data_IF_056372629789
#
_entry.id   IF_056372629789
#
_cell.length_a   1.000
_cell.length_b   1.000
_cell.length_c   1.000
_cell.angle_alpha   90.00
_cell.angle_beta   90.00
_cell.angle_gamma   90.00
#
_symmetry.space_group_name_H-M   'P 1'
#
loop_
_entity.id
_entity.type
_entity.pdbx_description
1 polymer ?
#
# COMPACT_ATOMS: atom_id res chain seq x y z
N UNK A 1 8.29 10.92 25.22
CA UNK A 1 8.44 9.27 24.93
C UNK A 1 9.60 9.02 24.16
N UNK A 2 10.33 8.37 24.31
CA UNK A 2 11.63 8.01 23.53
C UNK A 2 10.96 6.65 22.39
N UNK A 3 10.88 7.05 21.55
CA UNK A 3 10.47 6.51 20.09
C UNK A 3 11.78 5.62 19.72
N UNK A 4 12.21 4.44 21.04
CA UNK A 4 12.99 3.59 19.88
C UNK A 4 12.31 3.51 18.84
N UNK A 5 14.06 3.58 17.66
CA UNK A 5 13.86 3.18 16.04
C UNK A 5 14.42 2.00 16.32
N UNK A 6 13.32 0.96 16.27
CA UNK A 6 13.36 -0.77 16.03
C UNK A 6 14.11 -0.83 14.73
N UNK A 7 15.05 -1.97 14.00
CA UNK A 7 15.21 -1.79 12.76
C UNK A 7 14.47 -2.72 12.02
N UNK A 8 14.16 -2.53 10.80
CA UNK A 8 13.28 -3.30 10.45
C UNK A 8 13.00 -4.45 10.22
N UNK A 9 14.30 -5.08 10.51
CA UNK A 9 14.78 -6.78 10.39
C UNK A 9 13.94 -6.82 11.55
N UNK A 10 14.32 -6.73 12.72
CA UNK A 10 14.07 -6.50 14.30
C UNK A 10 12.27 -6.75 14.35
N UNK A 11 11.89 -5.52 13.84
CA UNK A 11 10.57 -5.52 13.85
C UNK A 11 9.87 -6.63 12.91
N UNK A 12 10.14 -7.01 11.84
CA UNK A 12 9.66 -8.41 10.97
C UNK A 12 9.65 -9.64 11.81
N UNK A 13 10.99 -9.86 12.31
CA UNK A 13 10.64 -10.48 13.55
C UNK A 13 9.77 -10.64 14.36
N UNK A 14 9.44 -9.71 15.56
CA UNK A 14 8.55 -9.45 16.41
C UNK A 14 7.24 -9.39 15.75
N UNK A 15 7.03 -8.81 14.13
CA UNK A 15 5.97 -9.05 12.97
C UNK A 15 5.38 -10.28 13.19
N UNK A 16 6.59 -11.29 12.72
CA UNK A 16 5.95 -12.82 12.59
C UNK A 16 5.47 -13.91 13.94
N UNK A 17 5.84 -12.72 15.10
CA UNK A 17 5.74 -13.56 16.24
C UNK A 17 4.09 -12.56 16.64
N UNK A 18 3.49 -11.72 16.01
CA UNK A 18 2.16 -11.02 16.63
C UNK A 18 2.76 -9.80 17.43
N UNK A 19 3.84 -9.90 17.64
CA UNK A 19 4.45 -8.86 19.16
C UNK A 19 5.26 -7.98 19.13
N UNK A 20 5.31 -7.26 17.97
CA UNK A 20 5.80 -6.34 17.41
C UNK A 20 5.21 -5.08 17.66
N UNK A 21 4.99 -3.95 17.88
CA UNK A 21 4.97 -2.44 18.31
C UNK A 21 4.61 -1.72 17.35
N UNK A 22 3.28 -1.01 17.22
CA UNK A 22 3.29 -0.27 15.73
C UNK A 22 4.51 0.47 15.36
N UNK A 23 4.53 0.73 14.10
CA UNK A 23 5.51 1.49 13.89
C UNK A 23 5.24 2.21 12.38
N UNK A 24 5.56 3.77 12.58
CA UNK A 24 5.31 4.17 11.63
C UNK A 24 6.38 5.01 10.75
N UNK A 25 6.27 4.83 9.36
CA UNK A 25 6.84 4.73 8.34
C UNK A 25 6.31 5.85 7.13
N UNK A 26 7.50 6.52 6.69
CA UNK A 26 7.53 7.15 5.35
C UNK A 26 7.35 6.43 3.94
N UNK A 27 6.55 6.59 3.46
CA UNK A 27 6.31 5.80 1.86
C UNK A 27 7.29 6.55 0.90
N UNK A 28 7.87 5.92 0.49
CA UNK A 28 8.71 6.40 -0.52
C UNK A 28 8.01 5.92 -2.23
N UNK A 29 7.67 6.87 -2.87
CA UNK A 29 7.18 6.25 -4.23
C UNK A 29 5.94 7.44 -4.35
N UNK A 30 5.01 7.13 -5.52
CA UNK A 30 3.55 7.44 -5.20
C UNK A 30 2.56 6.58 -6.03
N UNK A 31 3.26 4.82 -5.79
CA UNK A 31 1.99 4.09 -5.94
C UNK A 31 0.88 3.88 -5.30
N UNK A 32 0.49 4.37 -3.74
CA UNK A 32 -0.56 4.94 -3.06
C UNK A 32 -1.34 5.90 -3.23
N UNK A 33 -1.14 6.96 -4.44
CA UNK A 33 -1.45 7.99 -4.91
C UNK A 33 -2.87 8.07 -5.38
N UNK A 34 -3.93 8.75 -5.45
CA UNK A 34 -3.88 10.00 -4.29
C UNK A 34 -4.01 9.50 -3.01
N UNK A 35 -4.20 8.28 -2.24
CA UNK A 35 -4.73 8.33 -0.83
C UNK A 35 -3.61 8.41 -0.14
N UNK A 36 -2.74 8.23 0.01
CA UNK A 36 -1.45 7.98 0.69
C UNK A 36 -0.03 9.18 -0.04
N UNK A 37 0.15 10.33 0.10
CA UNK A 37 1.15 11.08 -0.10
C UNK A 37 2.50 10.59 0.17
N UNK A 38 3.96 10.73 -0.97
CA UNK A 38 5.15 10.47 -0.89
C UNK A 38 5.16 11.01 0.43
N UNK A 39 6.11 10.20 1.32
CA UNK A 39 7.06 11.18 1.84
C UNK A 39 6.23 11.75 3.41
N UNK A 40 4.85 12.73 2.68
CA UNK A 40 4.66 13.68 3.70
C UNK A 40 3.13 12.92 4.23
N UNK A 41 2.80 11.61 4.10
CA UNK A 41 1.90 11.22 5.17
C UNK A 41 2.60 10.23 5.50
N UNK A 42 3.09 9.85 6.36
CA UNK A 42 3.68 8.53 7.43
C UNK A 42 2.95 7.70 7.51
N UNK A 43 2.86 6.28 7.57
CA UNK A 43 1.77 5.13 7.73
C UNK A 43 2.31 4.84 9.20
N UNK A 44 1.06 4.34 9.63
CA UNK A 44 1.39 3.45 10.67
C UNK A 44 0.83 2.25 10.40
N UNK A 45 1.83 0.98 10.82
CA UNK A 45 1.94 -0.23 10.57
C UNK A 45 1.54 -0.85 11.53
N UNK A 46 0.92 -2.19 11.73
CA UNK A 46 1.04 -2.93 12.70
C UNK A 46 1.21 -4.74 12.49
N UNK A 47 1.33 -5.54 13.66
CA UNK A 47 1.29 -6.94 12.97
C UNK A 47 0.05 -7.44 12.59
N UNK A 48 -0.11 -8.30 11.14
CA UNK A 48 -1.24 -8.72 10.86
C UNK A 48 -1.85 -9.67 12.17
N UNK A 49 -2.70 -8.83 12.66
CA UNK A 49 -4.02 -9.50 13.95
C UNK A 49 -5.00 -10.43 13.38
N UNK A 50 -5.57 -10.22 12.14
CA UNK A 50 -7.22 -10.64 11.85
C UNK A 50 -6.92 -11.47 10.90
N UNK A 51 -7.55 -12.05 9.73
CA UNK A 51 -7.40 -12.29 8.36
C UNK A 51 -7.85 -11.10 7.42
N UNK A 52 -6.91 -10.84 6.73
CA UNK A 52 -7.12 -10.05 5.25
C UNK A 52 -8.31 -9.74 4.71
N UNK A 53 -8.75 -8.73 4.39
CA UNK A 53 -9.86 -8.33 3.77
C UNK A 53 -9.47 -7.23 2.25
N UNK A 54 -10.21 -7.86 1.35
CA UNK A 54 -10.39 -6.80 0.00
C UNK A 54 -10.03 -5.71 0.55
N UNK A 55 -9.43 -4.80 0.30
CA UNK A 55 -9.41 -3.25 0.50
C UNK A 55 -8.71 -2.95 1.40
N UNK A 56 -7.95 -4.04 2.12
CA UNK A 56 -7.13 -3.54 3.22
C UNK A 56 -5.54 -2.95 2.96
N UNK A 57 -5.12 -2.43 3.29
CA UNK A 57 -3.51 -2.09 2.86
C UNK A 57 -2.80 -2.76 4.11
N UNK A 58 -1.80 -3.21 3.37
CA UNK A 58 -0.82 -4.23 3.72
C UNK A 58 0.82 -3.56 3.36
N UNK A 59 1.66 -3.88 4.68
CA UNK A 59 3.13 -4.20 4.18
C UNK A 59 3.42 -5.88 3.85
N UNK A 60 4.29 -5.17 2.45
CA UNK A 60 4.75 -6.94 2.44
C UNK A 60 6.26 -6.96 2.23
N UNK A 61 6.80 -7.95 1.43
CA UNK A 61 8.07 -7.84 1.04
C UNK A 61 8.09 -8.71 -0.40
N UNK A 62 8.83 -8.24 -1.28
CA UNK A 62 9.07 -8.96 -2.68
C UNK A 62 10.31 -9.47 -2.94
N UNK A 63 11.35 -9.78 -1.44
CA UNK A 63 12.51 -10.22 -1.45
C UNK A 63 13.59 -9.36 -0.38
N UNK A 64 14.69 -9.82 -0.34
CA UNK A 64 15.50 -9.07 0.47
C UNK A 64 15.86 -7.42 0.28
N UNK A 65 15.53 -6.79 1.32
CA UNK A 65 15.43 -5.41 2.00
C UNK A 65 14.53 -4.44 0.44
N UNK A 66 13.22 -5.28 0.17
CA UNK A 66 12.17 -4.71 -0.81
C UNK A 66 11.08 -4.82 0.29
N UNK A 67 10.55 -3.65 0.67
CA UNK A 67 9.09 -3.53 1.32
C UNK A 67 8.23 -2.87 0.91
N UNK A 68 7.12 -3.17 0.31
CA UNK A 68 5.83 -1.96 -0.45
C UNK A 68 4.93 -2.16 0.14
N UNK A 69 4.32 -1.16 0.22
CA UNK A 69 2.80 -0.67 1.31
C UNK A 69 1.69 -0.44 0.00
N UNK A 70 0.99 -1.83 -0.52
CA UNK A 70 0.02 -1.74 -1.61
C UNK A 70 -1.59 -1.99 -0.73
N UNK A 71 -2.95 -1.88 -1.56
CA UNK A 71 -4.04 -2.40 -1.13
C UNK A 71 -4.42 -4.15 -1.77
N UNK A 72 -4.72 -4.76 -0.38
CA UNK A 72 -5.33 -6.01 -0.81
C UNK A 72 -6.00 -5.70 -1.99
N UNK A 73 -6.56 -6.73 -3.35
CA UNK A 73 -6.99 -6.27 -4.55
C UNK A 73 -7.56 -7.95 -4.67
N UNK A 74 -7.07 -9.00 -4.54
CA UNK A 74 -7.88 -10.63 -4.63
C UNK A 74 -7.05 -11.24 -3.35
N UNK A 75 -8.05 -12.13 -2.80
CA UNK A 75 -7.71 -13.49 -1.79
C UNK A 75 -7.44 -14.61 -2.68
N UNK A 76 -7.14 -15.48 -2.25
CA UNK A 76 -7.13 -17.11 -2.75
C UNK A 76 -6.96 -17.74 -1.19
N UNK A 77 -7.24 -19.16 -1.07
CA UNK A 77 -6.87 -19.32 0.21
C UNK A 77 -5.25 -19.16 0.66
N UNK A 78 -4.58 -19.64 -0.10
CA UNK A 78 -2.68 -19.68 0.28
C UNK A 78 -2.51 -18.33 -0.02
N UNK A 79 -2.65 -17.61 -1.27
CA UNK A 79 -1.87 -16.68 -1.49
C UNK A 79 -2.60 -14.89 -2.05
N UNK A 80 -2.00 -13.71 -1.83
CA UNK A 80 -2.99 -12.48 -2.04
C UNK A 80 -2.54 -11.77 -2.89
N UNK A 81 -2.93 -10.79 -3.44
CA UNK A 81 -2.27 -10.25 -4.98
C UNK A 81 -3.11 -8.80 -4.28
N UNK A 82 -1.89 -7.94 -4.65
CA UNK A 82 -2.41 -6.61 -4.16
C UNK A 82 -1.89 -5.35 -5.59
N UNK A 83 -2.82 -4.89 -5.05
CA UNK A 83 -2.32 -3.45 -6.10
C UNK A 83 -2.18 -1.81 -5.33
N UNK A 84 -1.24 -1.13 -5.84
CA UNK A 84 -0.85 -0.08 -5.52
C UNK A 84 -1.89 1.08 -6.33
N UNK A 85 -2.68 2.11 -5.30
CA UNK A 85 -3.94 3.12 -5.94
C UNK A 85 -3.78 3.55 -6.92
N UNK A 86 -2.35 3.98 -7.36
CA UNK A 86 -1.38 4.19 -8.75
C UNK A 86 -1.38 3.68 -9.56
N UNK A 87 -1.00 1.99 -9.16
CA UNK A 87 -0.10 1.41 -10.55
C UNK A 87 -1.24 1.13 -11.71
N UNK A 88 -0.58 0.20 -12.89
CA UNK A 88 -0.97 0.19 -13.84
C UNK A 88 -1.15 -1.31 -13.79
N UNK A 89 -0.26 -1.88 -13.42
CA UNK A 89 -0.80 -3.48 -13.17
C UNK A 89 -0.67 -3.81 -11.75
N UNK A 90 -1.40 -4.82 -11.35
CA UNK A 90 -1.60 -5.71 -9.97
C UNK A 90 -0.23 -6.31 -9.58
N UNK A 91 0.21 -6.71 -8.69
CA UNK A 91 1.62 -7.24 -7.86
C UNK A 91 1.21 -8.27 -8.20
N UNK A 92 2.33 -9.44 -8.53
CA UNK A 92 2.35 -10.97 -8.74
C UNK A 92 1.41 -11.60 -7.58
N UNK A 93 1.06 -12.64 -7.57
CA UNK A 93 0.43 -13.51 -6.18
C UNK A 93 1.72 -14.12 -5.25
N UNK A 94 1.48 -13.41 -4.34
CA UNK A 94 2.19 -13.54 -3.37
C UNK A 94 1.75 -14.60 -2.15
N UNK A 95 2.51 -15.42 -1.83
CA UNK A 95 2.52 -16.07 -0.70
C UNK A 95 1.80 -15.43 1.09
N UNK A 96 1.20 -15.70 1.85
CA UNK A 96 0.78 -14.65 3.08
C UNK A 96 1.88 -14.69 3.75
N UNK A 97 2.70 -15.41 3.61
CA UNK A 97 4.05 -15.30 4.41
C UNK A 97 5.10 -14.27 4.04
N UNK A 98 4.80 -13.84 3.01
CA UNK A 98 5.49 -12.62 2.44
C UNK A 98 4.53 -10.88 3.43
N UNK A 99 3.44 -11.30 3.74
CA UNK A 99 2.50 -10.20 4.25
C UNK A 99 3.53 -9.89 6.04
N UNK A 100 3.70 -8.66 5.92
CA UNK A 100 4.56 -8.59 7.11
C UNK A 100 3.64 -7.42 8.23
N UNK A 101 2.60 -7.26 7.73
CA UNK A 101 1.84 -6.17 8.38
C UNK A 101 0.52 -5.82 7.72
N UNK A 102 -0.66 -5.11 8.46
CA UNK A 102 -1.66 -3.88 7.83
C UNK A 102 -1.03 -2.19 8.58
N UNK A 103 -1.58 -1.96 7.31
CA UNK A 103 -1.39 -0.17 7.35
C UNK A 103 -2.57 0.27 8.09
N UNK A 104 -3.11 0.40 9.28
CA UNK A 104 -3.95 0.99 10.02
C UNK A 104 -4.56 2.15 9.72
N UNK A 105 -3.05 3.26 10.13
CA UNK A 105 -3.90 4.40 9.70
C UNK A 105 -2.72 5.70 8.83
N UNK A 106 -2.80 6.82 8.28
CA UNK A 106 -1.88 6.97 8.41
C UNK A 106 -1.80 8.94 8.38
N UNK A 107 -1.07 9.61 8.62
CA UNK A 107 -0.99 11.08 9.18
C UNK A 107 -0.80 11.89 7.97
N UNK A 108 -1.60 12.96 7.59
CA UNK A 108 -1.82 14.55 6.90
C UNK A 108 -1.86 15.78 7.29
N UNK A 109 -0.95 16.32 7.41
CA UNK A 109 -1.11 17.53 8.08
C UNK A 109 -1.54 17.88 9.41
N UNK A 110 -1.21 16.80 10.53
CA UNK A 110 -1.17 16.78 11.82
C UNK A 110 -2.62 16.15 12.28
N UNK A 111 -3.55 15.56 10.93
CA UNK A 111 -5.04 15.12 11.56
C UNK A 111 -4.41 13.29 11.01
N UNK A 112 -5.10 12.11 11.74
CA UNK A 112 -5.45 10.83 11.73
C UNK A 112 -6.25 10.64 10.81
N UNK A 113 -5.86 9.44 9.51
CA UNK A 113 -6.74 8.96 8.45
C UNK A 113 -6.86 7.45 8.87
N UNK A 114 -7.87 6.98 9.36
CA UNK A 114 -7.65 5.31 9.66
C UNK A 114 -8.15 4.55 8.16
N UNK A 115 -7.34 3.58 8.29
CA UNK A 115 -7.43 2.31 6.97
C UNK A 115 -7.80 1.12 7.62
N UNK A 116 -8.03 1.03 8.35
CA UNK A 116 -8.58 -0.38 9.12
C UNK A 116 -10.12 -0.59 9.54
N UNK A 117 -10.96 0.43 8.73
CA UNK A 117 -12.13 0.87 8.99
C UNK A 117 -13.14 0.36 7.77
N UNK A 118 -14.09 -0.34 8.01
CA UNK A 118 -15.41 -1.12 6.95
C UNK A 118 -15.47 0.17 5.72
N UNK A 119 -15.56 1.67 6.22
CA UNK A 119 -15.46 2.85 5.30
C UNK A 119 -14.24 3.03 4.77
N UNK A 120 -13.33 2.81 5.61
CA UNK A 120 -12.28 3.05 4.65
C UNK A 120 -11.64 1.72 3.21
N UNK A 121 -11.82 0.45 3.82
CA UNK A 121 -12.34 -0.87 3.10
C UNK A 121 -13.26 -0.20 1.53
N UNK A 122 -14.63 -0.02 1.82
CA UNK A 122 -15.99 0.13 0.98
C UNK A 122 -14.83 1.61 0.01
N UNK A 123 -14.67 2.74 0.80
CA UNK A 123 -13.74 3.27 -0.58
C UNK A 123 -12.64 2.67 -1.22
N UNK A 124 -11.63 2.16 -1.06
CA UNK A 124 -10.91 1.13 -1.70
C UNK A 124 -11.15 0.37 -2.22
N UNK A 125 -12.00 -0.55 -2.07
CA UNK A 125 -13.05 -1.46 -3.02
C UNK A 125 -13.81 -0.09 -4.17
N UNK A 126 -14.42 0.97 -3.72
CA UNK A 126 -14.75 1.35 -4.95
C UNK A 126 -13.78 1.87 -5.83
N UNK A 127 -12.63 2.64 -5.09
CA UNK A 127 -11.70 2.53 -6.10
C UNK A 127 -10.78 1.97 -7.06
N UNK A 128 -10.72 0.65 -6.25
CA UNK A 128 -10.10 -0.83 -7.13
C UNK A 128 -11.38 -0.57 -8.59
N UNK A 129 -12.72 -0.44 -8.14
CA UNK A 129 -13.53 -0.97 -9.46
C UNK A 129 -13.33 0.43 -10.53
N UNK A 130 -12.36 1.17 -10.18
CA UNK A 130 -12.26 2.14 -10.93
C UNK A 130 -11.24 1.94 -11.75
N UNK A 131 -10.33 0.89 -11.53
CA UNK A 131 -8.98 0.47 -12.13
C UNK A 131 -9.42 0.55 -13.60
N UNK A 132 -10.05 -0.15 -14.20
CA UNK A 132 -9.98 -0.21 -15.58
C UNK A 132 -10.33 1.30 -16.48
N UNK A 133 -10.31 2.00 -16.17
CA UNK A 133 -11.20 2.99 -16.48
C UNK A 133 -9.83 4.36 -15.96
N UNK A 134 -8.97 4.41 -15.13
CA UNK A 134 -8.15 4.44 -14.65
C UNK A 134 -6.32 4.37 -15.57
N UNK A 135 -6.74 3.19 -15.94
CA UNK A 135 -5.63 2.69 -16.99
C UNK A 135 -5.98 3.57 -18.21
N UNK A 136 -7.19 3.18 -18.83
CA UNK A 136 -7.43 3.91 -20.29
C UNK A 136 -7.00 5.57 -20.12
N UNK A 137 -7.50 5.88 -18.71
CA UNK A 137 -6.82 7.04 -19.35
C UNK A 137 -5.52 8.04 -18.82
N UNK A 138 -4.20 6.87 -18.32
CA UNK A 138 -2.93 6.98 -18.17
C UNK A 138 -2.77 6.75 -19.20
N UNK A 139 -3.07 5.67 -20.04
CA UNK A 139 -2.96 5.62 -21.45
C UNK A 139 -2.78 6.57 -22.13
N UNK A 140 -3.87 6.76 -22.44
CA UNK A 140 -4.38 8.22 -23.53
C UNK A 140 -3.77 9.20 -23.10
N UNK A 141 -3.56 9.54 -22.13
CA UNK A 141 -2.81 11.09 -20.74
C UNK A 141 -0.97 10.34 -21.98
N UNK A 142 -0.58 9.26 -21.90
CA UNK A 142 1.07 8.82 -22.10
C UNK A 142 0.86 9.22 -23.71
N UNK A 143 0.02 8.60 -24.64
CA UNK A 143 -0.01 8.66 -26.04
C UNK A 143 0.09 10.33 -26.23
N UNK A 144 -1.07 11.25 -25.65
CA UNK A 144 -1.29 13.02 -25.92
C UNK A 144 0.68 13.18 -25.79
N UNK A 145 1.26 12.88 -24.20
CA UNK A 145 1.95 13.64 -23.82
C UNK A 145 3.49 13.10 -25.29
N UNK A 146 3.07 11.60 -25.17
CA UNK A 146 4.17 11.52 -26.57
C UNK A 146 4.05 12.03 -28.18
N UNK A 147 2.85 12.12 -28.60
CA UNK A 147 2.50 13.50 -29.58
C UNK A 147 2.97 14.63 -29.35
N UNK A 148 2.75 14.92 -28.33
CA UNK A 148 3.30 16.73 -27.99
C UNK A 148 4.46 17.06 -28.17
N UNK A 149 5.34 15.92 -27.53
CA UNK A 149 6.69 15.97 -27.92
C UNK A 149 7.43 15.53 -29.57
N UNK A 150 6.88 14.80 -29.83
CA UNK A 150 6.92 14.85 -31.28
C UNK A 150 6.74 16.13 -32.40
N UNK A 151 5.61 16.86 -31.46
CA UNK A 151 5.03 17.89 -32.70
C UNK A 151 6.00 19.41 -32.33
N UNK A 152 7.12 19.09 -31.02
CA UNK A 152 7.33 20.70 -30.31
C UNK A 152 8.80 20.46 -30.39
N UNK A 153 9.24 18.86 -31.35
CA UNK A 153 10.76 19.00 -31.16
C UNK A 153 11.24 19.03 -32.60
#
# INVERSE_FOLDING_TARGET
MNTRSIPIGEWIALAREGTAPPVTIPLEGSSMQPLIRRSSDPVTIVPLQRPLKIGDVVLFTTGPGRYVVHRVWKLEEERVQTLGDNCINPDPWLPYVCILGQAVLFSRNGRRYRLDTPAARLWGRFWMLLYPIRIQYKKLRSLAGRCYRKLFK
#
